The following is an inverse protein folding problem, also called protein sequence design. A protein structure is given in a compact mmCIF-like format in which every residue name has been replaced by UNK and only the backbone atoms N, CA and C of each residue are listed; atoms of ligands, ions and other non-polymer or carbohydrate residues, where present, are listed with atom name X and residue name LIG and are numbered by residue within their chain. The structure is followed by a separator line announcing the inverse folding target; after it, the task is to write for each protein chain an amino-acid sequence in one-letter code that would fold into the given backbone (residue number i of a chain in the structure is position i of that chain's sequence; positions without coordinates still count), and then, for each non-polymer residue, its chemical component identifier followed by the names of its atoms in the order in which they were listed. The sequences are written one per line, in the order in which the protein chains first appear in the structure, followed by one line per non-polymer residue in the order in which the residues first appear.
data_IF_668231977025
#
_entry.id   IF_668231977025
#
_cell.length_a   1.000
_cell.length_b   1.000
_cell.length_c   1.000
_cell.angle_alpha   90.00
_cell.angle_beta   90.00
_cell.angle_gamma   90.00
#
_symmetry.space_group_name_H-M   'P 1'
#
loop_
_entity.id
_entity.type
_entity.pdbx_description
1 polymer ?
#
# COMPACT_ATOMS: atom_id res chain seq x y z
N UNK A 1 -3.08 -9.04 -37.85
CA UNK A 1 -1.91 -8.45 -36.06
C UNK A 1 -2.54 -8.40 -35.13
N UNK A 2 -3.31 -9.41 -34.74
CA UNK A 2 -4.01 -9.08 -33.15
C UNK A 2 -4.20 -9.84 -32.14
N UNK A 3 -4.82 -11.47 -32.35
CA UNK A 3 -4.82 -12.75 -31.18
C UNK A 3 -3.13 -13.21 -30.49
N UNK A 4 -2.52 -12.86 -31.06
CA UNK A 4 -0.82 -12.83 -30.41
C UNK A 4 -1.25 -11.82 -29.03
N UNK A 5 -1.15 -10.53 -29.28
CA UNK A 5 -1.30 -9.30 -28.39
C UNK A 5 -2.36 -9.35 -27.51
N UNK A 6 -3.24 -10.08 -27.53
CA UNK A 6 -4.74 -10.09 -26.86
C UNK A 6 -3.98 -11.79 -25.57
N UNK A 7 -3.38 -12.70 -26.20
CA UNK A 7 -2.74 -14.03 -25.27
C UNK A 7 -1.75 -13.63 -24.83
N UNK A 8 -0.63 -12.61 -25.09
CA UNK A 8 0.51 -12.20 -24.47
C UNK A 8 0.14 -11.55 -23.14
N UNK A 9 -0.99 -10.48 -23.39
CA UNK A 9 -1.30 -9.62 -22.19
C UNK A 9 -2.31 -10.63 -21.71
N UNK A 10 -3.08 -11.66 -21.54
CA UNK A 10 -3.97 -12.11 -20.97
C UNK A 10 -2.92 -13.35 -19.70
N UNK A 11 -1.73 -13.93 -20.97
CA UNK A 11 -0.47 -14.35 -19.61
C UNK A 11 0.45 -13.28 -18.68
N UNK A 12 0.18 -12.18 -19.10
CA UNK A 12 1.08 -11.53 -18.41
C UNK A 12 0.02 -11.02 -17.47
N UNK A 13 -1.19 -10.82 -17.40
CA UNK A 13 -2.15 -10.51 -16.37
C UNK A 13 -2.51 -11.83 -15.61
N UNK A 14 -2.45 -12.95 -15.60
CA UNK A 14 -2.58 -14.68 -15.13
C UNK A 14 -1.41 -14.38 -14.24
N UNK A 15 -0.39 -14.15 -14.98
CA UNK A 15 1.12 -14.23 -14.15
C UNK A 15 1.61 -13.26 -12.77
N UNK A 16 0.79 -12.01 -13.58
CA UNK A 16 0.81 -10.61 -12.29
C UNK A 16 -0.45 -10.80 -11.06
N UNK A 17 -1.59 -11.40 -11.70
CA UNK A 17 -2.94 -11.15 -10.83
C UNK A 17 -2.98 -12.40 -10.15
N UNK A 18 -2.55 -13.53 -10.52
CA UNK A 18 -2.80 -15.32 -10.27
C UNK A 18 -1.68 -16.06 -9.50
N UNK A 19 -0.39 -15.34 -10.04
CA UNK A 19 0.27 -16.30 -9.55
C UNK A 19 0.96 -15.96 -8.19
N UNK A 20 1.40 -16.69 -7.37
CA UNK A 20 1.80 -16.77 -5.92
C UNK A 20 2.78 -15.54 -5.44
N UNK A 21 3.75 -15.52 -6.73
CA UNK A 21 5.04 -14.89 -6.20
C UNK A 21 5.19 -13.59 -7.09
N UNK A 22 3.69 -13.62 -7.53
CA UNK A 22 2.93 -12.01 -8.44
C UNK A 22 3.31 -10.96 -7.64
N UNK A 23 3.44 -9.71 -7.96
CA UNK A 23 3.62 -8.18 -7.16
C UNK A 23 2.29 -8.20 -6.29
N UNK A 24 1.22 -8.68 -6.93
CA UNK A 24 0.23 -8.46 -6.12
C UNK A 24 -0.23 -9.05 -4.63
N UNK A 25 0.48 -10.16 -4.39
CA UNK A 25 0.70 -11.31 -2.99
C UNK A 25 2.03 -11.68 -2.33
N UNK A 26 1.92 -11.67 -0.91
CA UNK A 26 2.95 -11.44 -0.37
C UNK A 26 3.60 -12.91 -0.74
N UNK A 27 4.96 -13.23 -0.79
CA UNK A 27 5.95 -12.37 -0.51
C UNK A 27 6.49 -11.48 -1.42
N UNK A 28 5.88 -11.58 -2.72
CA UNK A 28 6.43 -10.80 -3.89
C UNK A 28 6.29 -9.54 -3.94
N UNK A 29 4.87 -8.68 -3.49
CA UNK A 29 4.92 -7.80 -2.99
C UNK A 29 6.03 -7.57 -1.69
N UNK A 30 6.33 -7.73 -0.97
CA UNK A 30 7.60 -7.27 0.18
C UNK A 30 8.56 -6.82 -0.17
N UNK A 31 8.73 -7.57 -1.23
CA UNK A 31 10.81 -7.56 -1.86
C UNK A 31 10.57 -6.43 -2.62
N UNK A 32 9.44 -5.69 -3.64
CA UNK A 32 9.17 -4.51 -3.84
C UNK A 32 9.70 -3.52 -3.51
N UNK A 33 8.25 -3.35 -2.08
CA UNK A 33 7.60 -2.41 -1.22
C UNK A 33 9.27 -2.47 -0.34
N UNK A 34 10.04 -2.58 0.12
CA UNK A 34 11.57 -2.66 0.88
C UNK A 34 12.14 -1.90 -0.22
N UNK A 35 12.35 -1.42 -1.13
CA UNK A 35 13.14 -0.80 -2.19
C UNK A 35 12.63 0.77 -1.61
N UNK A 36 11.35 0.88 -1.64
CA UNK A 36 10.87 2.29 -1.03
C UNK A 36 11.91 3.27 -0.50
N UNK A 37 12.51 4.16 -1.09
CA UNK A 37 13.23 5.28 0.05
C UNK A 37 12.77 6.36 0.20
N UNK A 38 11.01 6.58 -0.71
CA UNK A 38 10.49 7.90 -0.41
C UNK A 38 9.55 7.72 1.16
N UNK A 39 9.73 8.97 2.00
CA UNK A 39 8.76 8.67 2.93
C UNK A 39 7.38 7.59 2.65
N UNK A 40 6.46 7.27 3.49
CA UNK A 40 5.03 7.01 3.60
C UNK A 40 4.26 7.23 4.69
N UNK A 41 3.68 7.77 4.40
CA UNK A 41 1.93 7.90 5.25
C UNK A 41 1.07 6.85 5.05
N UNK A 42 0.65 5.69 5.73
CA UNK A 42 0.26 4.77 5.50
C UNK A 42 -1.49 4.41 6.62
N UNK A 43 -2.25 4.41 5.93
CA UNK A 43 -3.54 4.00 6.69
C UNK A 43 -4.35 2.60 6.93
N UNK A 44 -4.05 1.68 7.82
CA UNK A 44 -5.00 0.58 7.96
C UNK A 44 -6.03 0.25 8.98
N UNK A 45 -6.86 -0.21 8.21
CA UNK A 45 -8.26 -0.43 9.63
C UNK A 45 -8.03 -2.09 9.92
N UNK A 46 -7.13 -2.64 9.12
CA UNK A 46 -6.90 -4.38 9.78
C UNK A 46 -5.24 -4.27 10.57
N UNK A 47 -5.49 -4.55 11.41
CA UNK A 47 -4.43 -4.26 12.59
C UNK A 47 -3.19 -5.72 11.67
N UNK A 48 -3.59 -6.85 11.29
CA UNK A 48 -2.75 -7.39 10.39
C UNK A 48 -2.04 -6.89 9.10
N UNK A 49 -2.78 -5.91 8.62
CA UNK A 49 -2.37 -5.31 7.24
C UNK A 49 -1.23 -4.21 7.55
N UNK A 50 -1.53 -3.78 9.00
CA UNK A 50 -0.55 -2.47 9.16
C UNK A 50 0.77 -2.91 9.72
N UNK A 51 0.37 -4.02 10.62
CA UNK A 51 1.84 -4.65 11.27
C UNK A 51 2.63 -4.79 9.81
N UNK A 52 1.88 -5.76 8.91
CA UNK A 52 2.52 -5.84 7.78
C UNK A 52 3.95 -4.59 6.98
N UNK A 53 3.17 -3.64 6.85
CA UNK A 53 3.52 -1.84 6.46
C UNK A 53 4.36 -1.64 7.51
N UNK A 54 4.57 -1.88 8.93
CA UNK A 54 5.76 -1.39 9.76
C UNK A 54 7.02 -2.32 9.87
N UNK A 55 6.48 -3.32 9.45
CA UNK A 55 7.79 -4.19 8.70
C UNK A 55 8.48 -3.89 7.56
N UNK A 56 7.87 -3.34 7.02
CA UNK A 56 8.43 -3.30 5.41
C UNK A 56 8.78 -1.89 5.68
N UNK A 57 8.68 -0.59 6.65
CA UNK A 57 9.54 0.27 6.77
C UNK A 57 10.93 0.67 6.52
N UNK A 58 11.36 1.51 6.24
CA UNK A 58 12.43 1.78 5.99
C UNK A 58 12.81 3.11 5.91
N UNK A 59 12.11 4.68 5.78
CA UNK A 59 12.50 5.91 6.10
C UNK A 59 12.12 6.03 7.79
N UNK A 60 12.79 6.97 8.04
CA UNK A 60 12.78 7.30 9.61
C UNK A 60 11.38 8.09 9.53
N UNK A 61 10.94 8.80 9.01
CA UNK A 61 9.64 9.53 8.38
C UNK A 61 8.45 9.05 7.99
N UNK A 62 8.42 7.25 7.51
CA UNK A 62 7.74 6.72 7.53
C UNK A 62 6.48 6.52 8.49
N UNK A 63 4.86 6.88 8.43
CA UNK A 63 4.38 6.73 9.40
C UNK A 63 2.92 5.80 9.44
N UNK A 64 2.95 4.67 9.81
CA UNK A 64 1.68 3.70 9.35
C UNK A 64 0.51 4.58 10.73
N UNK A 65 -0.64 4.83 10.48
CA UNK A 65 -2.01 4.80 11.05
C UNK A 65 -2.50 3.37 11.27
N UNK A 66 -2.88 2.93 12.29
CA UNK A 66 -4.19 1.67 12.03
C UNK A 66 -5.46 2.80 12.81
N UNK A 67 -6.37 2.46 11.91
CA UNK A 67 -7.56 3.46 12.13
C UNK A 67 -8.54 2.22 12.60
N UNK A 68 -9.28 1.61 13.68
CA UNK A 68 -10.23 0.65 13.71
C UNK A 68 -11.40 0.83 13.56
N UNK A 69 -11.99 0.11 12.64
CA UNK A 69 -13.59 0.68 12.30
C UNK A 69 -13.91 1.85 11.55
N UNK A 70 -12.43 2.03 10.64
CA UNK A 70 -12.59 2.65 9.45
C UNK A 70 -13.30 1.53 8.18
N UNK A 71 -14.27 2.53 7.35
CA UNK A 71 -14.76 1.61 6.50
C UNK A 71 -13.46 2.19 5.17
N UNK A 72 -13.70 2.13 3.78
CA UNK A 72 -12.84 2.33 2.56
C UNK A 72 -13.10 3.62 2.56
N UNK A 73 -14.57 4.89 2.92
CA UNK A 73 -13.96 6.17 2.56
C UNK A 73 -14.03 7.20 3.86
N UNK A 74 -11.89 6.88 4.29
CA UNK A 74 -11.76 7.24 5.75
C UNK A 74 -11.98 9.20 5.33
N UNK A 75 -11.79 9.53 4.10
CA UNK A 75 -12.19 11.00 4.09
C UNK A 75 -13.73 11.59 4.43
N UNK A 76 -14.90 10.77 3.96
CA UNK A 76 -16.02 10.93 4.34
C UNK A 76 -16.19 10.44 5.81
N UNK A 77 -15.68 9.64 6.32
CA UNK A 77 -16.15 8.73 7.60
C UNK A 77 -15.61 9.55 8.95
N UNK A 78 -14.41 10.43 8.65
CA UNK A 78 -13.07 11.24 9.66
C UNK A 78 -12.54 11.77 8.98
N UNK A 79 -12.89 12.94 8.33
CA UNK A 79 -12.17 13.94 7.79
C UNK A 79 -11.14 14.80 8.63
N UNK A 80 -11.50 15.38 9.66
CA UNK A 80 -10.92 15.92 10.52
C UNK A 80 -9.57 15.35 11.38
N UNK A 81 -10.15 13.66 11.43
CA UNK A 81 -8.32 12.82 12.03
C UNK A 81 -7.73 12.55 10.88
N UNK A 82 -8.11 11.94 9.63
CA UNK A 82 -7.58 12.16 8.28
C UNK A 82 -6.36 13.24 8.08
N UNK A 83 -7.00 14.78 8.39
CA UNK A 83 -6.64 16.10 7.96
C UNK A 83 -5.56 16.06 8.95
N UNK A 84 -5.81 16.27 10.66
CA UNK A 84 -4.85 15.96 11.28
C UNK A 84 -3.76 15.27 11.42
N UNK A 85 -3.80 14.12 11.29
CA UNK A 85 -2.80 12.90 11.08
C UNK A 85 -1.77 13.46 9.90
N UNK A 86 -2.42 14.00 8.40
CA UNK A 86 -1.77 14.49 7.23
C UNK A 86 -1.37 15.51 7.35
N UNK A 87 -1.47 16.58 8.21
CA UNK A 87 -0.64 18.06 8.50
C UNK A 87 0.74 17.99 9.13
N UNK A 88 0.15 16.77 10.46
CA UNK A 88 1.29 16.68 10.91
C UNK A 88 2.24 15.91 10.95
N UNK A 89 2.03 15.08 10.39
CA UNK A 89 2.96 14.28 9.53
C UNK A 89 3.89 14.89 8.37
N UNK A 90 2.90 15.91 7.42
CA UNK A 90 3.33 16.68 6.38
C UNK A 90 4.76 17.82 7.25
N UNK A 91 4.29 18.31 8.31
CA UNK A 91 4.76 19.26 9.00
C UNK A 91 6.38 18.45 9.55
N UNK A 92 6.48 17.44 9.81
CA UNK A 92 7.24 16.61 10.10
C UNK A 92 8.48 15.86 9.16
N UNK A 93 7.96 16.09 7.67
CA UNK A 93 8.69 15.19 6.81
C UNK A 93 9.33 16.43 5.90
N UNK A 94 9.08 17.37 5.93
CA UNK A 94 9.42 19.21 5.14
C UNK A 94 11.01 19.66 6.03
#
# INVERSE_FOLDING_TARGET
MGRRTTFVRARMLRAHVEAADGIRFRPGSDAWLLRRRQPVLAFHRDPARAAVEERLRRHPATRVVHLPGAGHWLRQERPDQLETVLERWLAAVG
#
